data_IF_934348454099
#
_entry.id   IF_934348454099
#
_cell.length_a   1.000
_cell.length_b   1.000
_cell.length_c   1.000
_cell.angle_alpha   90.00
_cell.angle_beta   90.00
_cell.angle_gamma   90.00
#
_symmetry.space_group_name_H-M   'P 1'
#
loop_
_entity.id
_entity.type
_entity.pdbx_description
1 polymer ?
#
# COMPACT_ATOMS: atom_id res chain seq x y z
N UNK A 1 10.13 -23.32 19.25
CA UNK A 1 9.95 -23.30 17.60
C UNK A 1 8.73 -22.30 16.75
N UNK A 2 7.63 -23.26 17.51
CA UNK A 2 6.16 -22.28 16.91
C UNK A 2 6.46 -20.54 16.92
N UNK A 3 6.80 -20.20 17.98
CA UNK A 3 7.67 -18.77 18.09
C UNK A 3 8.03 -18.57 16.79
N UNK A 4 9.46 -19.11 16.68
CA UNK A 4 10.15 -18.48 15.46
C UNK A 4 9.21 -18.66 14.04
N UNK A 5 8.58 -19.67 13.80
CA UNK A 5 8.19 -19.84 12.54
C UNK A 5 7.26 -18.59 12.21
N UNK A 6 5.90 -18.50 13.69
CA UNK A 6 5.08 -17.38 13.32
C UNK A 6 5.99 -16.12 13.42
N UNK A 7 6.75 -15.95 13.67
CA UNK A 7 8.03 -14.60 13.88
C UNK A 7 8.37 -14.47 12.34
N UNK A 8 9.06 -15.49 12.12
CA UNK A 8 9.61 -15.36 10.02
C UNK A 8 8.30 -14.96 9.54
N UNK A 9 7.00 -15.88 9.93
CA UNK A 9 5.76 -15.68 8.76
C UNK A 9 5.85 -13.89 9.22
N UNK A 10 5.39 -13.47 9.94
CA UNK A 10 4.76 -12.02 10.43
C UNK A 10 6.28 -11.29 9.71
N UNK A 11 7.75 -11.37 9.85
CA UNK A 11 8.84 -10.25 8.98
C UNK A 11 8.48 -10.66 7.92
N UNK A 12 8.27 -11.96 7.25
CA UNK A 12 7.62 -11.70 5.76
C UNK A 12 6.37 -11.24 4.99
N UNK A 13 5.69 -11.11 6.00
CA UNK A 13 4.70 -10.25 5.43
C UNK A 13 4.74 -8.65 5.53
N UNK A 14 5.58 -8.25 6.91
CA UNK A 14 5.56 -6.91 7.37
C UNK A 14 6.64 -6.65 6.12
N UNK A 15 7.64 -7.25 5.93
CA UNK A 15 8.75 -6.61 4.78
C UNK A 15 7.42 -6.55 3.13
N UNK A 16 6.61 -7.67 2.67
CA UNK A 16 6.06 -6.98 1.75
C UNK A 16 5.13 -6.11 1.71
N UNK A 17 4.75 -5.99 2.98
CA UNK A 17 4.06 -4.86 3.25
C UNK A 17 4.67 -3.32 3.25
N UNK A 18 5.48 -3.70 3.34
CA UNK A 18 6.68 -2.32 3.19
C UNK A 18 7.09 -2.00 1.95
N UNK A 19 7.24 -3.08 1.37
CA UNK A 19 7.88 -3.21 -0.41
C UNK A 19 6.63 -2.63 -0.92
N UNK A 20 5.22 -2.95 -1.08
CA UNK A 20 3.95 -2.90 -1.40
C UNK A 20 4.41 -1.05 -1.09
N UNK A 21 4.42 -0.68 0.09
CA UNK A 21 4.34 0.78 0.54
C UNK A 21 5.46 2.07 -0.83
N UNK A 22 6.47 1.22 -0.67
CA UNK A 22 7.75 1.59 -1.28
C UNK A 22 7.23 1.53 -2.99
N UNK A 23 6.85 1.01 -3.01
CA UNK A 23 6.46 0.67 -4.57
C UNK A 23 5.54 1.98 -4.89
N UNK A 24 4.30 1.77 -4.52
CA UNK A 24 3.42 2.95 -4.65
C UNK A 24 4.11 4.16 -4.92
N UNK A 25 4.98 4.50 -3.32
CA UNK A 25 5.26 5.90 -3.33
C UNK A 25 6.30 6.15 -4.34
N UNK A 26 6.69 5.35 -4.94
CA UNK A 26 7.33 6.13 -6.25
C UNK A 26 6.93 6.59 -6.96
N UNK A 27 5.49 5.77 -7.17
CA UNK A 27 4.72 6.94 -8.48
C UNK A 27 4.02 7.72 -7.95
N UNK A 28 3.82 8.37 -6.66
CA UNK A 28 3.40 9.40 -6.12
C UNK A 28 4.45 10.91 -6.42
N UNK A 29 3.40 11.33 -7.53
CA UNK A 29 3.66 12.82 -7.88
C UNK A 29 2.99 13.48 -6.86
N UNK A 30 3.93 14.53 -5.81
CA UNK A 30 3.49 15.24 -4.92
C UNK A 30 3.16 16.55 -5.42
N UNK A 31 1.44 16.80 -5.58
CA UNK A 31 1.20 18.18 -5.96
C UNK A 31 1.90 19.35 -5.28
N UNK A 32 2.20 20.58 -5.68
CA UNK A 32 2.81 21.65 -5.51
C UNK A 32 1.98 22.21 -4.16
N UNK A 33 2.22 23.14 -3.54
CA UNK A 33 1.15 23.97 -2.32
C UNK A 33 0.73 23.15 -1.60
N UNK A 34 1.35 21.90 -0.94
CA UNK A 34 0.53 21.07 0.03
C UNK A 34 1.40 21.81 1.73
N UNK A 35 0.62 21.63 2.98
CA UNK A 35 1.42 22.63 3.80
C UNK A 35 1.24 20.92 4.89
N UNK A 36 2.15 21.06 5.49
CA UNK A 36 2.25 20.11 6.41
C UNK A 36 2.67 18.73 5.69
N UNK A 37 2.63 18.01 6.22
CA UNK A 37 2.43 16.31 6.19
C UNK A 37 1.11 15.67 5.77
N UNK A 38 0.22 15.63 5.55
CA UNK A 38 -1.21 15.39 5.17
C UNK A 38 -0.89 14.32 4.87
N UNK A 39 -2.06 13.41 5.62
CA UNK A 39 -1.98 11.94 4.72
C UNK A 39 -3.28 11.77 4.46
N UNK A 40 -3.61 10.54 3.29
CA UNK A 40 -4.33 10.09 2.76
C UNK A 40 -4.42 8.61 3.05
N UNK A 41 -5.64 8.07 3.43
CA UNK A 41 -5.79 6.55 3.78
C UNK A 41 -6.98 5.71 2.56
N UNK A 42 -5.87 4.57 2.27
CA UNK A 42 -6.73 4.09 1.04
C UNK A 42 -7.07 2.51 1.54
N UNK A 43 -8.00 2.05 1.27
CA UNK A 43 -7.79 0.62 1.28
C UNK A 43 -8.02 -0.37 0.03
N UNK A 44 -6.88 -0.97 -0.54
CA UNK A 44 -6.81 -1.34 -1.61
C UNK A 44 -6.34 -3.46 -1.52
N UNK A 45 -7.61 -3.45 -2.34
CA UNK A 45 -8.15 -4.84 -2.84
C UNK A 45 -7.13 -5.72 -4.30
N UNK A 46 -6.54 -6.80 -3.67
CA UNK A 46 -5.63 -7.32 -4.53
C UNK A 46 -6.08 -8.64 -5.23
N UNK A 47 -5.99 -9.05 -6.33
CA UNK A 47 -5.92 -10.46 -6.88
C UNK A 47 -4.59 -11.22 -6.80
N UNK A 48 -4.63 -12.45 -6.44
CA UNK A 48 -4.00 -13.16 -6.30
C UNK A 48 -2.38 -12.80 -6.68
N UNK A 49 -2.80 -12.39 -8.17
CA UNK A 49 -1.28 -11.91 -8.82
C UNK A 49 -0.68 -10.90 -8.34
N UNK A 50 -1.43 -9.89 -7.59
CA UNK A 50 -0.79 -8.85 -6.90
C UNK A 50 -1.25 -7.41 -8.05
N UNK A 51 -2.35 -7.69 -8.66
CA UNK A 51 -2.94 -6.96 -9.63
C UNK A 51 -3.91 -6.19 -8.59
N UNK A 52 -4.14 -4.36 -8.59
CA UNK A 52 -4.86 -3.99 -7.93
C UNK A 52 -5.86 -4.05 -8.27
N UNK A 53 -7.72 -4.97 -7.84
CA UNK A 53 -8.64 -4.71 -8.06
C UNK A 53 -9.26 -3.42 -7.81
N UNK A 54 -8.88 -3.17 -6.96
CA UNK A 54 -9.85 -1.83 -6.75
C UNK A 54 -9.02 -0.90 -5.21
N UNK A 55 -9.03 0.29 -5.47
CA UNK A 55 -8.44 1.58 -4.49
C UNK A 55 -9.66 2.48 -4.00
N UNK A 56 -10.06 2.33 -2.77
CA UNK A 56 -11.21 2.81 -2.48
C UNK A 56 -10.54 4.37 -1.14
N UNK A 57 -10.54 5.12 -1.59
CA UNK A 57 -10.60 6.47 -0.73
C UNK A 57 -11.03 6.31 0.92
N UNK A 58 -10.59 6.16 2.10
CA UNK A 58 -11.16 5.72 3.30
C UNK A 58 -11.12 6.67 4.11
N UNK A 59 -9.88 8.09 3.82
CA UNK A 59 -9.75 9.23 4.49
C UNK A 59 -8.88 10.14 3.89
N UNK A 60 -10.13 11.06 3.29
CA UNK A 60 -8.90 11.69 2.69
C UNK A 60 -8.00 13.05 3.47
N UNK A 61 -7.00 13.51 2.76
CA UNK A 61 -5.60 13.96 3.04
C UNK A 61 -5.97 15.52 3.34
N UNK A 62 -7.11 16.46 2.85
CA UNK A 62 -7.61 17.30 3.03
C UNK A 62 -7.06 18.02 1.80
N UNK A 63 -6.65 17.29 0.70
CA UNK A 63 -5.96 17.70 -0.61
C UNK A 63 -6.81 16.77 -1.75
N UNK A 64 -7.56 17.28 -1.92
CA UNK A 64 -8.15 16.54 -3.58
C UNK A 64 -6.92 16.08 -4.73
N UNK A 65 -6.06 17.30 -4.67
CA UNK A 65 -5.25 16.47 -5.57
C UNK A 65 -4.03 15.75 -4.99
N UNK A 66 -4.03 15.57 -3.84
CA UNK A 66 -2.77 14.55 -3.61
C UNK A 66 -3.31 13.32 -3.45
N UNK A 67 -4.82 13.36 -2.57
CA UNK A 67 -5.88 11.85 -2.83
C UNK A 67 -5.53 11.05 -4.27
N UNK A 68 -5.93 12.34 -5.01
CA UNK A 68 -6.04 11.51 -6.41
C UNK A 68 -4.34 11.29 -6.89
N UNK A 69 -3.43 12.12 -6.67
CA UNK A 69 -2.03 11.63 -6.79
C UNK A 69 -1.77 9.97 -6.30
N UNK A 70 -2.64 9.94 -5.19
CA UNK A 70 -2.14 8.59 -4.18
C UNK A 70 -2.75 7.34 -5.24
N UNK A 71 -4.31 7.96 -5.43
CA UNK A 71 -4.81 6.96 -6.17
C UNK A 71 -4.31 6.45 -7.50
N UNK A 72 -4.14 7.01 -8.46
CA UNK A 72 -3.35 7.01 -9.71
C UNK A 72 -1.73 5.91 -9.57
N UNK A 73 -1.05 6.41 -8.34
CA UNK A 73 0.01 5.78 -7.95
C UNK A 73 -0.28 4.36 -7.60
N UNK A 74 -1.43 4.11 -7.15
CA UNK A 74 -1.75 2.65 -6.49
C UNK A 74 -2.02 1.57 -8.38
N UNK A 75 -2.79 2.69 -8.71
CA UNK A 75 -2.95 1.73 -10.07
C UNK A 75 -1.80 1.89 -10.74
N UNK A 76 -0.77 2.80 -10.81
CA UNK A 76 0.07 1.89 -11.42
C UNK A 76 1.46 1.55 -11.19
N UNK A 77 1.10 1.26 -9.69
CA UNK A 77 2.21 0.19 -9.45
C UNK A 77 2.20 -1.07 -9.68
N UNK A 78 0.46 -1.23 -9.87
CA UNK A 78 0.22 -2.64 -10.29
C UNK A 78 0.68 -3.20 -11.80
N UNK A 79 1.31 -4.79 -11.40
CA UNK A 79 0.94 -5.55 -10.04
C UNK A 79 1.95 -5.34 -8.55
N UNK A 80 1.28 -5.60 -7.26
CA UNK A 80 2.27 -5.54 -6.72
C UNK A 80 2.93 -6.38 -5.72
N UNK A 81 3.83 -6.23 -5.64
CA UNK A 81 4.86 -7.82 -4.63
C UNK A 81 4.11 -8.39 -4.22
N UNK A 82 3.87 -9.65 -4.07
CA UNK A 82 3.41 -10.31 -3.32
C UNK A 82 4.22 -11.49 -2.67
N UNK A 83 4.51 -12.21 -1.72
CA UNK A 83 5.00 -12.98 -0.76
C UNK A 83 5.26 -14.50 -2.15
N UNK A 84 5.95 -15.36 -2.18
CA UNK A 84 5.72 -16.59 -3.09
C UNK A 84 5.05 -18.09 -2.75
N UNK A 85 4.73 -17.27 -1.19
CA UNK A 85 3.74 -18.67 -0.89
C UNK A 85 2.29 -17.91 -0.84
N UNK A 86 1.84 -18.80 -1.57
CA UNK A 86 0.38 -18.52 -1.99
C UNK A 86 -0.54 -18.41 -0.90
N UNK A 87 -0.32 -19.48 0.60
CA UNK A 87 -0.43 -19.55 1.87
C UNK A 87 -0.76 -18.01 2.74
N UNK A 88 -0.17 -17.21 2.09
CA UNK A 88 0.22 -15.95 2.98
C UNK A 88 -0.94 -14.79 2.19
N UNK A 89 -1.25 -14.81 0.99
CA UNK A 89 -2.15 -13.81 0.04
C UNK A 89 -3.63 -13.33 0.82
N UNK A 90 -4.11 -14.26 2.02
CA UNK A 90 -5.32 -13.67 2.97
C UNK A 90 -4.58 -12.32 3.68
N UNK A 91 -3.30 -12.14 3.90
CA UNK A 91 -2.99 -11.18 4.47
C UNK A 91 -2.61 -10.11 3.67
N UNK A 92 -3.11 -10.54 2.48
CA UNK A 92 -2.75 -9.45 1.53
C UNK A 92 -3.88 -8.98 0.40
N UNK A 93 -4.84 -9.57 0.95
CA UNK A 93 -5.95 -9.57 -0.35
C UNK A 93 -6.37 -8.20 -0.03
N UNK A 94 -7.01 -7.76 1.53
CA UNK A 94 -7.30 -6.38 1.70
C UNK A 94 -6.33 -5.72 2.27
N UNK A 95 -5.58 -4.68 2.28
CA UNK A 95 -4.44 -3.95 2.74
C UNK A 95 -4.98 -2.21 3.35
N UNK A 96 -5.07 -1.86 4.24
CA UNK A 96 -4.89 -0.67 4.77
C UNK A 96 -3.90 -0.16 4.75
N UNK A 97 -3.53 1.32 3.43
CA UNK A 97 -2.13 1.63 3.32
C UNK A 97 -2.53 3.28 3.85
N UNK A 98 -1.24 4.06 4.42
CA UNK A 98 -1.16 5.33 4.67
C UNK A 98 -0.83 6.03 4.04
N UNK A 99 -0.18 7.35 3.13
CA UNK A 99 0.15 8.01 2.96
C UNK A 99 0.53 9.49 2.94
N UNK A 100 2.14 9.82 3.15
CA UNK A 100 2.34 11.00 3.44
C UNK A 100 3.04 11.62 2.41
N UNK A 101 3.34 13.21 2.24
CA UNK A 101 4.32 13.60 0.63
C UNK A 101 5.66 13.42 1.63
N UNK A 102 5.86 13.67 3.22
CA UNK A 102 7.31 13.43 3.97
C UNK A 102 7.05 12.44 4.17
N UNK A 103 7.77 11.45 3.73
CA UNK A 103 7.88 9.78 4.45
C UNK A 103 9.69 9.58 4.20
#
# INVERSE_FOLDING_TARGET
MQQRAASEKASLIDKYKAMIHNRIKRFVVVPPDLKGNPEAEFTVVLLPDGEVLKATLVKSSGYPAYDAAVERAILRASPLPLPPDTSLFEEFRTLDLHFRPSE
#
